data_IF_460538429084
#
_entry.id   IF_460538429084
#
_cell.length_a   1.000
_cell.length_b   1.000
_cell.length_c   1.000
_cell.angle_alpha   90.00
_cell.angle_beta   90.00
_cell.angle_gamma   90.00
#
_symmetry.space_group_name_H-M   'P 1'
#
loop_
_entity.id
_entity.type
_entity.pdbx_description
1 polymer ?
#
# COMPACT_ATOMS: atom_id res chain seq x y z
N UNK A 1 -6.36 -2.86 16.62
CA UNK A 1 -4.84 -2.53 16.18
C UNK A 1 -4.78 -1.38 14.79
N UNK A 2 -6.33 -1.21 13.85
CA UNK A 2 -6.59 0.10 13.00
C UNK A 2 -6.05 1.06 13.30
N UNK A 3 -6.25 2.12 14.23
CA UNK A 3 -5.75 3.00 14.80
C UNK A 3 -4.50 3.33 15.17
N UNK A 4 -3.90 2.11 15.64
CA UNK A 4 -2.59 2.05 16.01
C UNK A 4 -1.28 1.97 14.49
N UNK A 5 -1.88 1.23 13.66
CA UNK A 5 -1.04 1.12 12.85
C UNK A 5 -1.19 2.01 11.55
N UNK A 6 -2.37 3.09 11.57
CA UNK A 6 -2.55 4.29 10.78
C UNK A 6 -1.59 5.37 11.48
N UNK A 7 -2.03 5.66 12.55
CA UNK A 7 -0.92 6.49 13.34
C UNK A 7 0.92 6.41 13.24
N UNK A 8 0.27 4.99 13.34
CA UNK A 8 2.11 4.45 13.13
C UNK A 8 2.69 4.96 11.57
N UNK A 9 1.69 4.55 10.35
CA UNK A 9 2.10 4.60 9.05
C UNK A 9 2.25 6.24 9.43
N UNK A 10 1.04 6.83 9.60
CA UNK A 10 1.29 8.67 9.31
C UNK A 10 2.91 8.76 10.27
N UNK A 11 3.13 8.50 11.43
CA UNK A 11 4.38 9.04 12.11
C UNK A 11 5.59 8.23 11.04
N UNK A 12 6.18 7.35 10.35
CA UNK A 12 6.74 6.70 9.02
C UNK A 12 6.67 7.29 7.98
N UNK A 13 5.60 8.11 7.61
CA UNK A 13 5.45 8.78 6.47
C UNK A 13 6.03 10.04 7.01
N UNK A 14 5.78 10.95 7.81
CA UNK A 14 6.23 12.26 8.34
C UNK A 14 7.90 12.06 8.60
N UNK A 15 8.54 10.75 9.15
CA UNK A 15 9.86 10.88 9.71
C UNK A 15 10.53 10.95 7.83
N UNK A 16 9.69 9.88 7.12
CA UNK A 16 10.80 9.71 5.81
C UNK A 16 10.40 11.65 5.01
N UNK A 17 9.66 11.75 4.87
CA UNK A 17 9.15 13.20 4.50
C UNK A 17 9.90 14.32 5.20
N UNK A 18 10.56 14.21 6.25
CA UNK A 18 11.22 14.92 6.63
C UNK A 18 12.75 14.98 5.99
N UNK A 19 13.10 13.49 6.49
CA UNK A 19 14.31 12.94 6.12
C UNK A 19 14.72 13.10 4.51
N UNK A 20 13.84 12.98 4.01
CA UNK A 20 14.01 12.53 2.48
C UNK A 20 14.28 14.79 2.02
N UNK A 21 13.34 15.33 2.83
CA UNK A 21 12.84 17.04 2.54
C UNK A 21 14.46 17.41 3.09
N UNK A 22 15.32 16.93 3.90
CA UNK A 22 16.82 17.42 3.96
C UNK A 22 17.83 16.97 2.65
N UNK A 23 17.14 16.00 1.66
CA UNK A 23 18.05 15.68 0.36
C UNK A 23 17.41 16.44 -0.68
N UNK A 24 16.08 17.20 -0.29
CA UNK A 24 15.63 18.13 -1.44
C UNK A 24 14.68 17.22 -1.95
N UNK A 25 13.72 16.28 -1.57
CA UNK A 25 12.92 15.43 -2.24
C UNK A 25 11.65 15.18 -1.16
N UNK A 26 10.33 15.65 -1.74
CA UNK A 26 9.16 15.14 0.14
C UNK A 26 8.31 13.31 -0.84
N UNK A 27 9.41 12.89 -0.13
CA UNK A 27 9.10 10.83 -0.80
C UNK A 27 8.12 10.15 0.66
N UNK A 28 6.86 10.04 0.75
CA UNK A 28 6.42 9.38 1.45
C UNK A 28 6.87 7.80 1.62
N UNK A 29 7.27 7.50 2.86
CA UNK A 29 7.72 5.67 3.50
C UNK A 29 6.64 4.93 1.79
N UNK A 30 5.09 5.22 2.36
CA UNK A 30 4.55 4.62 1.33
C UNK A 30 4.70 4.72 -0.53
N UNK A 31 5.19 5.93 -0.89
CA UNK A 31 6.01 5.87 -2.12
C UNK A 31 6.87 5.08 -2.49
N UNK A 32 8.02 5.12 -1.54
CA UNK A 32 8.79 3.86 -1.44
C UNK A 32 8.77 3.19 -2.16
N UNK A 33 7.96 2.24 -0.91
CA UNK A 33 7.45 0.65 -1.08
C UNK A 33 6.68 0.89 -2.17
N UNK A 34 5.85 1.83 -3.02
CA UNK A 34 5.06 2.03 -4.23
C UNK A 34 6.00 1.51 -5.81
N UNK A 35 7.14 2.02 -5.32
CA UNK A 35 8.10 1.40 -6.59
C UNK A 35 8.83 0.16 -6.23
N UNK A 36 8.67 -0.42 -4.88
CA UNK A 36 9.26 -1.89 -4.99
C UNK A 36 7.93 -2.51 -5.11
N UNK A 37 6.95 -2.08 -5.52
CA UNK A 37 5.29 -3.01 -5.87
C UNK A 37 4.88 -2.83 -7.27
N UNK A 38 5.29 -1.47 -7.66
CA UNK A 38 5.29 -0.96 -9.24
C UNK A 38 5.40 -2.29 -10.01
N UNK A 39 6.38 -3.56 -10.15
CA UNK A 39 6.98 -4.10 -10.82
C UNK A 39 5.78 -5.14 -10.96
N UNK A 40 5.42 -5.30 -9.77
CA UNK A 40 4.51 -6.16 -9.75
C UNK A 40 2.88 -6.04 -9.75
N UNK A 41 2.72 -4.86 -9.90
CA UNK A 41 1.65 -4.65 -10.50
C UNK A 41 1.67 -4.21 -11.73
N UNK A 42 2.42 -4.02 -12.07
CA UNK A 42 2.89 -3.98 -13.98
C UNK A 42 2.85 -5.57 -14.86
N UNK A 43 3.33 -6.42 -14.22
CA UNK A 43 3.53 -7.79 -14.50
C UNK A 43 2.04 -7.83 -14.40
N UNK A 44 1.12 -8.15 -13.07
CA UNK A 44 -0.37 -8.29 -13.00
C UNK A 44 -1.35 -7.42 -14.41
N UNK A 45 -0.38 -6.82 -15.03
CA UNK A 45 -1.30 -6.30 -15.88
C UNK A 45 -1.79 -4.73 -15.85
N UNK A 46 -1.64 -4.13 -14.72
CA UNK A 46 -1.97 -2.88 -14.46
C UNK A 46 -1.40 -2.01 -15.28
N UNK A 47 -2.01 -0.94 -16.38
CA UNK A 47 -1.47 0.14 -16.92
C UNK A 47 -0.02 0.92 -16.46
N UNK A 48 1.08 0.74 -16.43
CA UNK A 48 2.31 1.92 -16.48
C UNK A 48 2.26 3.40 -15.44
N UNK A 49 1.19 3.63 -16.30
CA UNK A 49 0.80 5.40 -15.49
C UNK A 49 -0.11 5.46 -14.45
N UNK A 50 -0.96 3.65 -14.00
CA UNK A 50 -1.27 3.56 -12.77
C UNK A 50 -0.79 2.42 -11.82
N UNK A 51 0.24 1.82 -12.60
CA UNK A 51 1.24 1.22 -11.76
C UNK A 51 1.46 1.63 -10.30
N UNK A 52 2.23 2.74 -10.03
CA UNK A 52 2.51 3.00 -9.05
C UNK A 52 1.91 3.47 -8.08
N UNK A 53 0.43 3.98 -8.28
CA UNK A 53 -0.71 4.27 -7.37
C UNK A 53 -0.75 3.31 -6.66
N UNK A 54 -1.42 1.46 -8.11
CA UNK A 54 -1.75 0.60 -7.74
C UNK A 54 -0.61 -0.18 -6.83
N UNK A 55 0.27 -0.04 -7.17
CA UNK A 55 1.89 -0.89 -6.30
C UNK A 55 1.66 -0.34 -4.59
N UNK A 56 1.46 1.17 -4.59
CA UNK A 56 1.81 2.13 -3.23
C UNK A 56 0.49 1.58 -2.53
N UNK A 57 -0.94 0.82 -3.04
CA UNK A 57 -2.12 0.31 -2.02
C UNK A 57 -1.53 -0.78 -1.70
N UNK A 58 -0.89 -1.62 -2.72
CA UNK A 58 -0.48 -3.11 -2.65
C UNK A 58 0.54 -2.95 -1.06
N UNK A 59 1.22 -2.36 -1.35
CA UNK A 59 2.59 -1.83 0.10
C UNK A 59 1.56 -1.85 0.96
N UNK A 60 0.69 -0.66 1.27
CA UNK A 60 -0.03 -0.34 2.40
C UNK A 60 -0.59 -1.63 2.78
N UNK A 61 -1.09 -2.38 2.35
CA UNK A 61 -1.81 -3.40 2.35
C UNK A 61 -1.18 -4.37 3.11
N UNK A 62 0.13 -4.96 2.78
CA UNK A 62 1.16 -5.51 3.23
C UNK A 62 1.61 -5.18 4.34
N UNK A 63 2.00 -3.54 4.89
CA UNK A 63 2.63 -3.36 5.82
C UNK A 63 1.31 -3.04 7.43
N UNK A 64 0.24 -2.29 6.75
CA UNK A 64 -0.71 -2.14 7.61
C UNK A 64 -2.05 -3.53 7.61
N UNK A 65 -3.29 -3.53 7.02
CA UNK A 65 -4.01 -4.32 6.65
C UNK A 65 -4.91 -4.11 5.16
N UNK A 66 -5.47 -4.48 4.78
CA UNK A 66 -6.73 -5.06 4.13
C UNK A 66 -7.37 -3.62 4.20
N UNK A 67 -8.31 -3.39 5.24
CA UNK A 67 -9.22 -2.24 5.65
C UNK A 67 -8.55 -1.43 5.30
N UNK A 68 -7.58 -0.79 5.98
CA UNK A 68 -6.67 0.26 5.19
C UNK A 68 -6.18 0.35 4.20
N UNK A 69 -6.25 -0.19 3.64
CA UNK A 69 -5.72 -0.36 1.50
C UNK A 69 -6.90 -0.25 1.36
N UNK A 70 -8.19 -0.53 1.49
CA UNK A 70 -9.43 -0.21 0.55
C UNK A 70 -9.80 1.14 0.93
N UNK A 71 -9.64 1.37 2.12
CA UNK A 71 -9.39 3.11 2.44
C UNK A 71 -9.00 3.96 1.55
N UNK A 72 -7.70 3.60 1.03
CA UNK A 72 -7.28 4.19 0.22
C UNK A 72 -7.44 3.74 -1.10
N UNK A 73 -7.55 3.12 -1.43
CA UNK A 73 -8.34 2.58 -2.74
C UNK A 73 -9.72 3.25 -3.53
N UNK A 74 -10.58 3.76 -2.10
CA UNK A 74 -11.71 4.16 -2.47
C UNK A 74 -11.46 5.47 -2.90
N UNK A 75 -10.52 6.29 -2.22
CA UNK A 75 -9.93 8.00 -2.81
C UNK A 75 -9.52 7.70 -4.41
N UNK A 76 -9.26 6.77 -4.18
CA UNK A 76 -8.25 7.19 -5.66
C UNK A 76 -9.45 6.41 -7.12
N UNK A 77 -10.54 5.14 -6.45
CA UNK A 77 -11.28 4.14 -7.31
C UNK A 77 -11.88 4.94 -8.69
N UNK A 78 -11.78 6.40 -8.66
CA UNK A 78 -12.50 6.98 -9.61
C UNK A 78 -11.70 7.70 -10.49
N UNK A 79 -10.28 7.50 -10.09
CA UNK A 79 -9.58 7.63 -11.25
C UNK A 79 -8.39 6.60 -12.06
N UNK A 80 -9.06 5.52 -11.05
CA UNK A 80 -8.51 4.07 -12.08
C UNK A 80 -8.58 3.49 -13.24
N UNK A 81 -8.43 2.81 -14.16
CA UNK A 81 -9.20 1.94 -15.46
C UNK A 81 -9.85 1.02 -15.09
N UNK A 82 -11.07 0.94 -15.18
CA UNK A 82 -11.86 -0.83 -15.04
C UNK A 82 -11.31 -1.73 -14.68
N UNK A 83 -9.45 -2.13 -15.19
CA UNK A 83 -9.18 -3.38 -15.40
C UNK A 83 -7.91 -3.19 -14.06
N UNK A 84 -7.46 -1.54 -13.72
CA UNK A 84 -6.85 -1.58 -12.79
C UNK A 84 -7.55 -1.55 -11.60
N UNK A 85 -8.61 -1.33 -11.56
CA UNK A 85 -9.74 -1.34 -10.27
C UNK A 85 -9.99 -3.02 -9.70
N UNK A 86 -9.90 -3.43 -11.03
CA UNK A 86 -10.80 -4.92 -10.80
C UNK A 86 -9.10 -5.78 -9.91
N UNK A 87 -8.03 -5.71 -10.75
CA UNK A 87 -7.12 -6.28 -10.29
C UNK A 87 -7.08 -6.23 -8.79
N UNK A 88 -6.79 -4.65 -8.39
CA UNK A 88 -6.03 -4.65 -6.71
C UNK A 88 -7.65 -4.84 -6.17
N UNK A 89 -8.48 -4.75 -6.27
CA UNK A 89 -9.83 -5.44 -5.86
C UNK A 89 -9.80 -6.43 -5.48
N UNK A 90 -9.47 -7.57 -6.44
CA UNK A 90 -9.36 -9.24 -6.25
C UNK A 90 -7.73 -9.24 -5.42
N UNK A 91 -6.63 -8.24 -5.51
CA UNK A 91 -5.59 -8.51 -4.20
C UNK A 91 -5.94 -7.58 -3.21
N UNK A 92 -6.56 -7.25 -2.77
CA UNK A 92 -7.33 -6.57 -1.78
C UNK A 92 -8.25 -7.67 -0.68
N UNK A 93 -8.71 -8.78 -1.12
CA UNK A 93 -9.79 -9.69 -0.56
C UNK A 93 -8.74 -10.50 0.08
N UNK A 94 -7.61 -10.98 -0.02
CA UNK A 94 -6.70 -11.74 0.91
C UNK A 94 -6.73 -11.50 2.56
N UNK A 95 -6.43 -11.91 3.53
CA UNK A 95 -5.78 -11.52 4.73
C UNK A 95 -4.12 -11.46 4.88
N UNK A 96 -3.89 -11.57 3.87
CA UNK A 96 -2.18 -11.85 4.04
C UNK A 96 -1.59 -10.26 3.88
N UNK A 97 -1.09 -10.06 5.20
CA UNK A 97 -0.05 -9.16 5.93
C UNK A 97 0.67 -9.86 6.86
N UNK A 98 1.77 -8.39 7.55
CA UNK A 98 2.40 -9.09 8.15
C UNK A 98 1.84 -9.26 9.76
N UNK A 99 0.27 -8.83 10.05
CA UNK A 99 0.31 -9.10 11.05
C UNK A 99 -0.42 -10.42 11.80
N UNK A 100 -1.03 -11.21 9.93
CA UNK A 100 -1.92 -12.39 10.36
C UNK A 100 -0.85 -13.62 10.71
N UNK A 101 0.71 -13.22 9.88
CA UNK A 101 1.53 -14.36 10.55
C UNK A 101 1.72 -14.58 12.18
N UNK A 102 1.37 -13.22 12.82
CA UNK A 102 1.57 -13.49 14.50
C UNK A 102 0.56 -14.29 14.96
N UNK A 103 -0.96 -14.18 14.01
CA UNK A 103 -2.02 -14.75 14.28
C UNK A 103 -1.79 -16.75 14.35
N UNK A 104 -1.36 -16.68 13.41
CA UNK A 104 -1.22 -18.56 12.28
C UNK A 104 0.17 -19.04 13.31
N UNK A 105 1.15 -18.71 14.07
CA UNK A 105 2.24 -18.60 14.70
C UNK A 105 2.05 -18.88 16.51
N UNK A 106 0.59 -18.69 16.51
CA UNK A 106 0.22 -18.88 17.97
C UNK A 106 -0.77 -19.75 18.36
N UNK A 107 -1.32 -19.99 17.09
CA UNK A 107 -2.37 -21.38 17.06
C UNK A 107 -1.62 -22.78 16.56
N UNK A 108 0.10 -22.91 16.99
CA UNK A 108 0.69 -23.65 16.75
C UNK A 108 1.90 -23.96 18.10
#
# INVERSE_FOLDING_TARGET
MLIGFIALIAALNALFATVTGWFGYSISFQGILGYIFYPIAWVMGVPSSEALQVGSIMATKLVSNEFVAMMDLQKIASTLSPRAEGIISVFLVSFANFSSIGIIGRCS
#
